data_IF_272147844053
#
_entry.id   IF_272147844053
#
_cell.length_a   1.000
_cell.length_b   1.000
_cell.length_c   1.000
_cell.angle_alpha   90.00
_cell.angle_beta   90.00
_cell.angle_gamma   90.00
#
_symmetry.space_group_name_H-M   'P 1'
#
loop_
_entity.id
_entity.type
_entity.pdbx_description
1 polymer ?
#
# COMPACT_ATOMS: atom_id res chain seq x y z
N UNK A 1 -35.51 -13.85 73.10
CA UNK A 1 -36.29 -12.77 71.36
C UNK A 1 -35.60 -13.41 70.50
N UNK A 2 -36.33 -14.29 69.34
CA UNK A 2 -35.52 -14.74 67.87
C UNK A 2 -35.59 -13.80 67.22
N UNK A 3 -34.32 -13.87 66.16
CA UNK A 3 -33.88 -13.16 65.38
C UNK A 3 -35.21 -13.23 63.50
N UNK A 4 -35.91 -12.46 63.24
CA UNK A 4 -36.99 -12.93 62.06
C UNK A 4 -35.86 -12.64 60.98
N UNK A 5 -36.16 -13.18 59.98
CA UNK A 5 -35.78 -13.69 58.35
C UNK A 5 -36.26 -12.33 57.79
N UNK A 6 -35.18 -11.50 57.47
CA UNK A 6 -34.64 -10.31 56.61
C UNK A 6 -35.94 -10.33 55.50
N UNK A 7 -35.91 -11.65 55.12
CA UNK A 7 -37.09 -11.55 53.47
C UNK A 7 -37.72 -13.24 53.89
N UNK A 8 -38.91 -13.18 54.07
CA UNK A 8 -39.72 -13.89 54.45
C UNK A 8 -40.42 -15.15 53.11
N UNK A 9 -39.58 -14.68 51.30
CA UNK A 9 -39.86 -15.44 50.11
C UNK A 9 -38.52 -15.68 49.57
N UNK A 10 -38.12 -16.77 48.95
CA UNK A 10 -36.83 -16.62 48.00
C UNK A 10 -36.93 -15.25 46.80
N UNK A 11 -38.38 -15.46 46.50
CA UNK A 11 -38.64 -14.03 45.43
C UNK A 11 -38.04 -12.51 46.19
N UNK A 12 -38.72 -12.64 47.25
CA UNK A 12 -37.93 -11.40 48.21
C UNK A 12 -37.20 -11.05 48.16
N UNK A 13 -35.90 -12.46 48.18
CA UNK A 13 -34.37 -11.93 48.79
C UNK A 13 -33.77 -12.13 47.09
N UNK A 14 -34.64 -12.28 45.88
CA UNK A 14 -34.01 -12.73 44.59
C UNK A 14 -33.76 -11.52 43.92
N UNK A 15 -35.20 -10.18 44.48
CA UNK A 15 -35.62 -8.91 44.13
C UNK A 15 -34.44 -7.75 45.02
N UNK A 16 -34.24 -8.28 46.34
CA UNK A 16 -33.33 -7.92 46.83
C UNK A 16 -31.81 -7.59 46.74
N UNK A 17 -31.34 -8.90 46.03
CA UNK A 17 -30.28 -8.68 45.70
C UNK A 17 -29.48 -7.88 43.73
N UNK A 18 -30.58 -8.40 43.47
CA UNK A 18 -31.22 -7.41 41.91
C UNK A 18 -30.90 -5.73 42.16
N UNK A 19 -31.77 -5.44 43.48
CA UNK A 19 -32.10 -4.24 44.10
C UNK A 19 -30.31 -3.94 44.20
N UNK A 20 -30.04 -4.43 45.18
CA UNK A 20 -28.53 -4.20 45.98
C UNK A 20 -27.16 -4.09 45.12
N UNK A 21 -27.23 -4.92 43.84
CA UNK A 21 -26.54 -5.16 42.83
C UNK A 21 -27.08 -3.71 41.79
N UNK A 22 -27.66 -2.96 41.70
CA UNK A 22 -28.30 -2.25 40.55
C UNK A 22 -27.80 -0.87 41.48
N UNK A 23 -27.72 -0.77 42.60
CA UNK A 23 -27.86 0.43 43.65
C UNK A 23 -25.75 0.35 43.59
N UNK A 24 -25.13 -1.19 43.76
CA UNK A 24 -24.10 -0.69 43.91
C UNK A 24 -22.97 -0.71 42.76
N UNK A 25 -23.50 -0.91 41.47
CA UNK A 25 -23.35 -0.44 40.07
C UNK A 25 -23.49 0.70 39.53
N UNK A 26 -24.62 1.23 39.95
CA UNK A 26 -23.87 2.83 40.23
C UNK A 26 -23.65 3.63 41.18
N UNK A 27 -23.02 2.94 42.51
CA UNK A 27 -21.97 3.84 43.15
C UNK A 27 -20.46 3.83 42.46
N UNK A 28 -19.95 5.06 42.70
CA UNK A 28 -18.80 5.18 42.54
C UNK A 28 -17.36 4.09 42.63
N UNK A 29 -17.82 3.48 43.72
CA UNK A 29 -17.23 1.97 44.08
C UNK A 29 -17.72 0.93 42.87
N UNK A 30 -18.59 0.59 42.31
CA UNK A 30 -18.74 -0.15 41.22
C UNK A 30 -18.20 0.44 39.79
N UNK A 31 -18.82 1.64 39.82
CA UNK A 31 -17.72 2.16 38.50
C UNK A 31 -16.81 2.17 38.37
N UNK A 32 -15.77 1.81 39.22
CA UNK A 32 -14.54 1.85 39.45
C UNK A 32 -13.68 0.35 38.96
N UNK A 33 -14.86 -0.49 40.11
CA UNK A 33 -14.56 -2.15 40.06
C UNK A 33 -14.30 -2.33 38.45
N UNK A 34 -15.84 -1.92 37.55
CA UNK A 34 -16.04 -1.65 36.50
C UNK A 34 -14.75 -1.47 35.32
N UNK A 35 -14.23 -0.04 35.64
CA UNK A 35 -13.07 0.56 34.99
C UNK A 35 -12.32 -0.48 34.66
N UNK A 36 -11.47 -1.23 36.14
CA UNK A 36 -10.76 -1.86 36.40
C UNK A 36 -10.82 -3.38 35.81
N UNK A 37 -11.97 -3.81 35.96
CA UNK A 37 -12.31 -5.15 35.53
C UNK A 37 -12.02 -4.90 33.49
N UNK A 38 -12.50 -3.72 33.33
CA UNK A 38 -12.28 -3.30 31.52
C UNK A 38 -10.50 -3.08 31.34
N UNK A 39 -10.02 -2.74 32.27
CA UNK A 39 -8.66 -2.48 31.89
C UNK A 39 -8.38 -3.38 32.27
N UNK A 40 -8.23 -4.34 32.70
CA UNK A 40 -7.80 -5.84 33.27
C UNK A 40 -8.09 -6.46 31.63
N UNK A 41 -9.30 -6.45 31.18
CA UNK A 41 -9.21 -7.37 30.16
C UNK A 41 -8.79 -6.42 28.59
N UNK A 42 -8.96 -5.39 28.48
CA UNK A 42 -8.20 -4.87 27.75
C UNK A 42 -7.03 -4.75 27.25
N UNK A 43 -5.82 -4.85 28.64
CA UNK A 43 -4.78 -5.76 28.92
C UNK A 43 -4.77 -6.93 28.49
N UNK A 44 -5.43 -8.02 29.13
CA UNK A 44 -5.12 -9.13 28.78
C UNK A 44 -5.34 -9.32 27.12
N UNK A 45 -6.81 -8.56 26.50
CA UNK A 45 -6.97 -9.09 25.03
C UNK A 45 -5.59 -8.08 24.22
N UNK A 46 -5.09 -7.40 24.63
CA UNK A 46 -4.02 -6.58 24.22
C UNK A 46 -2.52 -7.18 24.42
N UNK A 47 -2.20 -8.04 25.51
CA UNK A 47 -0.84 -7.80 25.97
C UNK A 47 -0.73 -9.51 25.51
N UNK A 48 -1.47 -10.26 24.94
CA UNK A 48 -1.22 -11.47 23.74
C UNK A 48 -0.78 -11.93 22.81
N UNK A 49 -1.26 -9.91 22.02
CA UNK A 49 -0.24 -9.94 21.10
C UNK A 49 1.11 -9.71 21.75
N UNK A 50 2.11 -10.55 20.96
CA UNK A 50 3.24 -10.21 21.03
C UNK A 50 3.81 -9.18 20.19
N UNK A 51 5.18 -8.23 20.62
CA UNK A 51 5.64 -7.20 19.63
C UNK A 51 5.15 -7.90 18.59
N UNK A 52 4.37 -6.77 17.94
CA UNK A 52 4.11 -6.63 16.20
C UNK A 52 5.08 -7.59 15.26
N UNK A 53 5.12 -8.57 14.64
CA UNK A 53 6.63 -8.68 13.91
C UNK A 53 7.00 -7.93 13.26
N UNK A 54 8.39 -7.31 13.79
CA UNK A 54 8.96 -5.98 12.98
C UNK A 54 9.26 -6.92 11.79
N UNK A 55 8.19 -5.90 10.50
CA UNK A 55 8.48 -6.61 8.92
C UNK A 55 9.62 -5.68 8.93
N UNK A 56 10.81 -6.56 8.69
CA UNK A 56 11.79 -6.22 8.06
C UNK A 56 12.15 -5.57 6.51
N UNK A 57 13.00 -4.61 6.39
CA UNK A 57 12.68 -3.92 5.83
C UNK A 57 13.49 -4.56 4.32
N UNK A 58 12.70 -5.04 3.00
CA UNK A 58 13.14 -5.78 1.62
C UNK A 58 14.15 -5.83 1.10
N UNK A 59 15.16 -6.53 1.24
CA UNK A 59 16.62 -6.27 0.69
C UNK A 59 16.40 -6.10 -0.80
N UNK A 60 17.19 -4.88 -1.54
CA UNK A 60 16.73 -4.27 -3.15
C UNK A 60 18.38 -5.27 -3.61
N UNK A 61 17.62 -6.28 -4.61
CA UNK A 61 18.77 -6.38 -5.53
C UNK A 61 20.20 -5.41 -6.55
N UNK A 62 20.76 -5.45 -6.46
CA UNK A 62 21.96 -4.67 -7.29
C UNK A 62 21.59 -4.56 -8.60
N UNK A 63 21.04 -5.55 -9.42
CA UNK A 63 20.48 -5.39 -10.86
C UNK A 63 19.00 -4.48 -11.01
N UNK A 64 18.08 -4.49 -9.79
CA UNK A 64 17.06 -3.64 -9.96
C UNK A 64 17.62 -2.24 -9.77
N UNK A 65 18.72 -2.07 -8.33
CA UNK A 65 18.89 -0.37 -8.45
C UNK A 65 19.44 0.19 -9.53
N UNK A 66 20.32 -0.49 -10.53
CA UNK A 66 21.13 -0.35 -11.65
C UNK A 66 19.64 0.29 -13.17
N UNK A 67 18.91 -0.95 -12.96
CA UNK A 67 18.07 -0.72 -13.56
C UNK A 67 16.97 0.84 -12.99
N UNK A 68 16.87 0.96 -12.12
CA UNK A 68 16.16 2.65 -11.75
C UNK A 68 16.42 3.64 -11.86
N UNK A 69 18.31 3.43 -12.11
CA UNK A 69 19.23 4.36 -12.31
C UNK A 69 19.12 5.15 -13.78
N UNK A 70 18.20 4.68 -14.56
CA UNK A 70 18.10 4.73 -15.90
C UNK A 70 17.36 6.53 -15.89
N UNK A 71 18.29 7.32 -16.74
CA UNK A 71 17.33 8.50 -17.23
C UNK A 71 16.12 8.88 -17.67
N UNK A 72 15.51 9.74 -16.95
CA UNK A 72 14.11 10.03 -17.56
C UNK A 72 14.41 10.81 -18.96
N UNK A 73 13.74 11.06 -19.99
CA UNK A 73 13.53 11.58 -21.21
C UNK A 73 13.05 13.19 -20.44
N UNK A 74 13.97 13.85 -20.12
CA UNK A 74 13.59 15.35 -19.54
C UNK A 74 13.72 15.95 -20.64
N UNK A 75 14.29 15.71 -21.91
CA UNK A 75 14.47 17.07 -22.79
C UNK A 75 13.21 16.50 -24.11
N UNK A 76 11.78 15.68 -23.80
CA UNK A 76 10.71 15.16 -24.27
C UNK A 76 9.75 16.05 -24.09
N UNK A 77 8.93 16.82 -25.01
CA UNK A 77 7.92 17.71 -24.97
C UNK A 77 6.83 16.53 -24.26
N UNK A 78 6.46 15.55 -25.09
CA UNK A 78 5.51 14.54 -24.68
C UNK A 78 5.91 13.96 -22.69
N UNK A 79 6.97 13.72 -22.61
CA UNK A 79 7.45 13.52 -21.70
C UNK A 79 6.89 14.97 -20.27
N UNK A 80 7.17 15.68 -20.83
CA UNK A 80 7.18 16.87 -19.93
C UNK A 80 5.80 17.04 -19.93
N UNK A 81 5.28 17.38 -20.64
CA UNK A 81 3.82 17.46 -20.78
C UNK A 81 2.93 16.67 -19.74
N UNK A 82 2.90 15.44 -20.06
CA UNK A 82 2.24 14.43 -19.29
C UNK A 82 2.97 14.48 -18.01
N UNK A 83 4.09 14.36 -17.74
CA UNK A 83 4.34 14.81 -15.85
C UNK A 83 3.98 15.79 -15.29
N UNK A 84 3.20 16.71 -16.12
CA UNK A 84 2.87 18.02 -15.53
C UNK A 84 1.09 17.68 -15.37
N UNK A 85 0.44 17.12 -16.42
CA UNK A 85 -0.96 17.40 -16.19
C UNK A 85 -1.43 15.88 -16.88
N UNK A 86 -2.59 15.77 -16.50
CA UNK A 86 -3.72 14.16 -17.23
C UNK A 86 -4.06 14.78 -18.07
N UNK A 87 -4.50 15.74 -18.21
CA UNK A 87 -5.57 16.76 -19.34
C UNK A 87 -4.93 17.95 -20.59
N UNK A 88 -3.05 17.33 -20.47
CA UNK A 88 -2.25 17.77 -21.72
C UNK A 88 -2.40 16.72 -22.90
N UNK A 89 -2.60 15.70 -22.68
CA UNK A 89 -2.48 14.50 -23.31
C UNK A 89 -3.40 13.57 -23.45
N UNK A 90 -3.67 13.03 -24.74
CA UNK A 90 -4.59 11.43 -24.39
C UNK A 90 -4.08 10.14 -24.19
N UNK A 91 -4.38 10.00 -22.53
CA UNK A 91 -3.73 8.94 -22.05
C UNK A 91 -4.53 7.67 -22.18
N UNK A 92 -5.79 8.01 -22.79
CA UNK A 92 -6.71 6.66 -22.63
C UNK A 92 -6.53 5.20 -23.49
N UNK A 93 -5.26 5.21 -24.14
CA UNK A 93 -4.92 3.91 -24.55
C UNK A 93 -3.83 3.23 -24.00
N UNK A 94 -3.24 4.01 -22.67
CA UNK A 94 -2.01 3.56 -21.77
C UNK A 94 -2.52 2.28 -21.13
N UNK A 95 -3.53 2.28 -21.12
CA UNK A 95 -3.62 0.91 -19.54
C UNK A 95 -3.35 -0.05 -20.14
N UNK A 96 -3.04 -0.78 -21.58
CA UNK A 96 -2.58 -2.19 -21.82
C UNK A 96 -1.22 -1.89 -22.03
N UNK A 97 -0.47 -0.95 -21.37
CA UNK A 97 0.88 -0.96 -21.45
C UNK A 97 1.60 -0.91 -19.77
N UNK A 98 0.56 -0.63 -18.64
CA UNK A 98 0.96 -1.17 -17.63
C UNK A 98 0.99 -2.47 -17.01
N UNK A 99 0.59 -3.32 -18.05
CA UNK A 99 0.38 -4.86 -17.68
C UNK A 99 1.67 -5.53 -18.22
N UNK A 100 1.77 -6.28 -17.19
CA UNK A 100 3.19 -7.30 -17.81
C UNK A 100 3.02 -7.69 -19.29
N UNK A 101 4.26 -8.24 -19.62
CA UNK A 101 3.54 -8.67 -21.36
C UNK A 101 3.40 -10.09 -20.86
N UNK A 102 2.70 -11.19 -21.96
CA UNK A 102 2.58 -10.53 -23.74
C UNK A 102 1.18 -9.54 -23.65
N UNK A 103 1.58 -8.52 -24.53
CA UNK A 103 0.45 -7.54 -25.08
C UNK A 103 -0.26 -7.81 -26.07
N UNK A 104 -1.57 -7.33 -25.70
CA UNK A 104 -2.97 -8.14 -26.87
C UNK A 104 -2.74 -7.17 -28.05
N UNK A 105 -2.39 -6.13 -28.28
CA UNK A 105 -1.90 -5.04 -29.17
C UNK A 105 -1.31 -6.02 -30.70
N UNK A 106 -1.79 -6.11 -31.98
CA UNK A 106 -0.87 -6.66 -32.98
C UNK A 106 -0.14 -5.70 -33.22
N UNK A 107 1.32 -6.92 -33.52
CA UNK A 107 2.69 -5.76 -34.19
C UNK A 107 2.47 -4.96 -35.16
N UNK A 108 2.40 -3.75 -34.62
CA UNK A 108 2.82 -2.52 -35.99
C UNK A 108 3.81 -3.20 -37.22
N UNK A 109 3.45 -2.35 -37.95
CA UNK A 109 4.60 -3.03 -39.16
C UNK A 109 6.03 -2.24 -38.97
N UNK A 110 6.73 -2.67 -39.43
CA UNK A 110 8.09 -1.98 -38.98
C UNK A 110 8.63 -0.63 -39.77
N UNK A 111 7.92 0.18 -39.98
CA UNK A 111 8.16 1.09 -40.57
C UNK A 111 8.94 2.61 -39.57
N UNK A 112 9.45 3.43 -40.16
CA UNK A 112 9.87 4.88 -39.38
C UNK A 112 9.13 5.47 -38.72
N UNK A 113 7.47 5.81 -38.86
CA UNK A 113 6.60 6.53 -38.15
C UNK A 113 6.13 5.49 -37.04
N UNK A 114 6.02 4.00 -37.16
CA UNK A 114 5.45 3.37 -36.12
C UNK A 114 6.50 3.49 -35.13
N UNK A 115 7.93 3.60 -35.57
CA UNK A 115 9.35 3.22 -34.31
C UNK A 115 9.14 4.73 -33.75
N UNK A 116 8.87 6.13 -34.49
CA UNK A 116 8.76 7.37 -33.56
C UNK A 116 7.10 7.54 -33.05
N UNK A 117 6.33 6.90 -33.25
CA UNK A 117 5.18 6.97 -32.25
C UNK A 117 5.69 6.04 -30.73
N UNK A 118 6.30 5.11 -31.73
CA UNK A 118 6.55 4.09 -30.02
C UNK A 118 7.48 5.14 -29.27
N UNK A 119 8.35 5.66 -29.78
CA UNK A 119 8.90 6.50 -28.89
C UNK A 119 8.70 7.41 -27.81
N UNK A 120 7.54 8.38 -28.83
CA UNK A 120 6.46 9.38 -28.25
C UNK A 120 6.44 8.88 -27.24
N UNK A 121 5.46 7.41 -27.25
CA UNK A 121 4.41 6.99 -26.64
C UNK A 121 5.29 6.63 -25.03
N UNK A 122 6.26 5.87 -25.31
CA UNK A 122 7.00 5.48 -24.10
C UNK A 122 7.78 6.98 -23.53
N UNK A 123 8.13 8.15 -24.30
CA UNK A 123 7.81 9.13 -23.65
C UNK A 123 6.95 9.71 -22.74
N UNK A 124 6.00 9.91 -23.12
CA UNK A 124 4.65 10.11 -22.45
C UNK A 124 4.06 9.26 -21.07
N UNK A 125 4.31 7.84 -21.51
CA UNK A 125 4.44 6.63 -20.40
C UNK A 125 5.27 7.21 -19.26
N UNK A 126 6.27 7.83 -19.45
CA UNK A 126 7.68 8.27 -18.09
C UNK A 126 6.92 9.23 -17.64
N UNK A 127 6.48 10.20 -18.44
CA UNK A 127 5.75 11.98 -17.80
C UNK A 127 4.14 11.20 -16.87
N UNK A 128 3.58 10.39 -17.12
CA UNK A 128 2.54 9.92 -16.39
C UNK A 128 2.80 9.28 -14.97
N UNK A 129 3.92 8.33 -15.29
CA UNK A 129 4.13 7.26 -14.18
C UNK A 129 4.62 8.28 -13.22
N UNK A 130 6.00 9.31 -13.79
CA UNK A 130 6.54 10.17 -13.00
C UNK A 130 5.27 10.88 -12.14
N UNK A 131 4.22 11.13 -12.70
CA UNK A 131 3.43 12.19 -11.82
C UNK A 131 2.69 11.34 -11.02
N UNK A 132 2.16 9.88 -11.43
CA UNK A 132 1.63 9.07 -10.56
C UNK A 132 2.55 8.84 -9.08
N UNK A 133 3.86 8.60 -9.69
CA UNK A 133 4.77 8.47 -8.65
C UNK A 133 4.45 9.25 -7.30
N UNK A 134 5.11 10.63 -7.69
CA UNK A 134 5.19 11.54 -6.71
C UNK A 134 3.84 12.10 -6.18
N UNK A 135 2.66 11.68 -6.45
CA UNK A 135 1.56 11.61 -5.96
C UNK A 135 1.27 10.52 -5.01
N UNK A 136 1.51 9.08 -5.18
CA UNK A 136 2.12 7.86 -4.64
C UNK A 136 2.25 8.28 -3.32
N UNK A 137 3.55 8.68 -3.44
CA UNK A 137 4.58 9.09 -1.79
C UNK A 137 4.45 10.23 -1.70
N UNK A 138 3.98 11.20 -1.64
CA UNK A 138 2.73 12.53 -1.23
C UNK A 138 1.86 11.78 -0.30
N UNK A 139 1.14 10.91 -0.65
CA UNK A 139 -0.06 10.40 -0.05
C UNK A 139 0.31 9.46 0.72
N UNK A 140 1.82 8.82 0.44
CA UNK A 140 2.17 7.85 2.29
C UNK A 140 2.87 9.00 2.95
N UNK A 141 3.38 9.65 2.87
CA UNK A 141 3.97 10.96 4.29
C UNK A 141 2.83 11.44 4.54
N UNK A 142 2.10 11.85 3.97
CA UNK A 142 0.37 12.43 4.68
C UNK A 142 0.32 11.21 5.38
N UNK A 143 -0.36 10.06 5.15
CA UNK A 143 -1.05 9.10 6.05
C UNK A 143 0.01 8.51 7.15
N UNK A 144 1.45 7.96 6.76
CA UNK A 144 2.77 8.46 7.88
C UNK A 144 2.57 9.16 9.05
N UNK A 145 2.34 10.44 8.36
CA UNK A 145 2.76 11.45 9.20
C UNK A 145 1.45 11.52 10.48
N UNK A 146 0.05 11.34 9.82
CA UNK A 146 -0.75 11.09 10.61
C UNK A 146 -0.90 9.86 11.19
N UNK A 147 0.06 9.17 11.61
CA UNK A 147 -0.06 7.61 12.15
C UNK A 147 -0.71 6.66 11.82
N UNK A 148 -1.01 6.74 10.95
CA UNK A 148 -2.00 6.01 10.34
C UNK A 148 -1.26 4.47 10.05
N UNK A 149 -2.28 3.48 10.65
CA UNK A 149 -1.85 2.23 11.22
C UNK A 149 -1.88 1.44 9.82
N UNK A 150 -1.02 0.75 9.45
CA UNK A 150 -0.92 -0.12 8.81
C UNK A 150 0.19 0.42 7.86
N UNK A 151 0.54 1.98 7.99
CA UNK A 151 1.06 2.69 6.65
C UNK A 151 2.78 1.66 6.19
N UNK A 152 3.34 1.57 7.00
CA UNK A 152 4.61 1.19 7.35
C UNK A 152 4.37 -0.37 6.10
N UNK A 153 3.08 -1.45 6.89
CA UNK A 153 3.25 -2.47 6.34
C UNK A 153 2.51 -2.31 4.76
N UNK A 154 1.52 -1.09 4.49
CA UNK A 154 1.62 -1.39 2.99
C UNK A 154 2.20 -0.70 1.82
N UNK A 155 3.13 -0.38 2.77
CA UNK A 155 4.44 0.30 2.04
C UNK A 155 5.45 -0.68 1.07
N UNK A 156 5.72 -1.51 2.17
CA UNK A 156 6.72 -2.88 2.25
C UNK A 156 5.97 -4.01 1.46
N UNK A 157 4.51 -4.05 1.58
CA UNK A 157 3.90 -4.52 0.36
C UNK A 157 4.18 -4.46 -1.09
N UNK A 158 4.03 -3.17 -0.96
CA UNK A 158 4.25 -2.23 -2.33
C UNK A 158 5.45 -2.28 -2.75
N UNK A 159 6.88 -1.97 -2.18
CA UNK A 159 8.27 -2.89 -2.87
C UNK A 159 8.47 -4.16 -2.83
N UNK A 160 7.36 -5.34 -2.39
CA UNK A 160 7.76 -6.69 -2.58
C UNK A 160 6.77 -6.70 -4.01
N UNK A 161 5.84 -6.33 -4.22
CA UNK A 161 5.13 -6.58 -5.48
C UNK A 161 5.78 -5.60 -6.72
N UNK A 162 6.22 -4.15 -6.50
CA UNK A 162 6.81 -3.89 -7.71
C UNK A 162 8.62 -4.94 -8.02
N UNK A 163 8.79 -5.00 -7.06
CA UNK A 163 9.85 -6.11 -6.78
C UNK A 163 9.80 -7.73 -7.93
N UNK A 164 8.48 -8.35 -7.61
CA UNK A 164 8.27 -9.38 -8.33
C UNK A 164 7.93 -9.00 -9.71
N UNK A 165 7.21 -7.87 -10.01
CA UNK A 165 6.60 -7.58 -10.89
C UNK A 165 7.70 -7.00 -12.49
N UNK A 166 8.92 -6.70 -11.85
CA UNK A 166 10.10 -6.18 -12.37
C UNK A 166 10.73 -7.51 -12.78
N UNK A 167 10.83 -8.21 -11.85
CA UNK A 167 11.44 -9.74 -11.89
C UNK A 167 10.81 -10.03 -13.11
N UNK A 168 9.73 -10.64 -13.05
CA UNK A 168 8.75 -11.58 -13.67
C UNK A 168 8.55 -10.31 -15.70
N UNK A 169 8.50 -9.06 -15.38
CA UNK A 169 8.93 -8.37 -16.40
C UNK A 169 10.34 -8.64 -17.28
N UNK A 170 11.41 -8.61 -16.57
CA UNK A 170 13.20 -8.92 -16.74
C UNK A 170 12.82 -10.55 -17.44
N UNK A 171 12.00 -11.41 -16.75
CA UNK A 171 12.11 -12.98 -17.60
C UNK A 171 11.35 -12.83 -18.58
N UNK A 172 10.40 -12.21 -18.94
CA UNK A 172 9.31 -12.11 -20.40
C UNK A 172 10.27 -11.75 -21.11
N UNK A 173 11.53 -10.06 -20.90
CA UNK A 173 12.02 -9.91 -22.28
C UNK A 173 13.56 -11.12 -21.84
N UNK A 174 13.88 -12.10 -21.74
CA UNK A 174 14.86 -12.87 -22.19
C UNK A 174 13.96 -13.57 -23.12
N UNK A 175 12.84 -13.99 -23.15
CA UNK A 175 12.00 -14.58 -24.23
C UNK A 175 11.67 -14.09 -25.37
N UNK A 176 10.97 -14.61 -26.43
CA UNK A 176 10.72 -14.02 -27.92
C UNK A 176 9.97 -12.93 -27.51
N UNK A 177 10.02 -11.76 -27.58
CA UNK A 177 9.14 -10.55 -27.44
C UNK A 177 8.82 -9.91 -28.63
N UNK A 178 7.49 -10.66 -29.59
CA UNK A 178 7.28 -10.79 -30.66
C UNK A 178 7.36 -9.72 -31.42
N UNK A 179 7.25 -8.55 -31.28
CA UNK A 179 7.90 -6.89 -32.10
C UNK A 179 8.30 -6.08 -31.24
N UNK A 180 9.15 -5.09 -31.94
CA UNK A 180 10.32 -4.27 -31.25
C UNK A 180 9.28 -2.89 -30.56
N UNK A 181 8.09 -2.88 -30.98
CA UNK A 181 7.20 -2.05 -29.59
C UNK A 181 7.20 -2.80 -28.55
N UNK A 182 6.32 -3.86 -28.86
CA UNK A 182 6.61 -4.89 -27.32
C UNK A 182 7.41 -4.54 -25.97
N UNK A 183 8.76 -5.30 -27.07
CA UNK A 183 10.16 -5.24 -26.28
C UNK A 183 10.43 -3.61 -25.81
N UNK A 184 10.21 -2.42 -26.55
CA UNK A 184 10.54 -1.12 -25.77
C UNK A 184 9.60 -1.43 -24.98
N UNK A 185 8.10 -1.40 -24.86
CA UNK A 185 7.42 -1.35 -23.87
C UNK A 185 7.41 -2.26 -22.39
N UNK A 186 8.00 -3.68 -22.70
CA UNK A 186 8.10 -4.19 -21.73
C UNK A 186 9.20 -3.66 -21.25
N UNK A 187 10.33 -3.39 -21.83
CA UNK A 187 11.62 -2.65 -20.72
C UNK A 187 11.05 -1.22 -20.28
N UNK A 188 10.54 -0.62 -20.95
CA UNK A 188 9.80 0.43 -19.98
C UNK A 188 8.52 0.05 -18.61
N UNK A 189 8.28 -0.74 -18.66
CA UNK A 189 7.47 -1.74 -17.56
C UNK A 189 8.48 -1.76 -16.55
N UNK A 190 9.52 -3.06 -16.79
CA UNK A 190 10.52 -3.47 -16.23
C UNK A 190 11.20 -2.26 -15.43
N UNK A 191 11.79 -0.76 -15.99
CA UNK A 191 12.33 0.18 -15.82
C UNK A 191 11.59 0.99 -14.65
N UNK A 192 10.29 0.98 -14.81
CA UNK A 192 9.54 1.82 -13.57
C UNK A 192 9.13 0.54 -12.62
N UNK A 193 8.59 -0.55 -12.57
CA UNK A 193 8.93 -1.52 -11.71
C UNK A 193 9.81 -1.19 -10.57
N UNK A 194 11.69 -1.37 -11.15
CA UNK A 194 12.46 -1.13 -10.19
C UNK A 194 12.11 0.40 -9.67
N UNK A 195 12.20 1.32 -10.58
CA UNK A 195 12.05 2.49 -9.97
C UNK A 195 11.11 3.06 -8.66
N UNK A 196 10.31 2.12 -9.08
CA UNK A 196 8.61 2.56 -8.14
C UNK A 196 9.12 1.64 -7.15
N UNK A 197 9.76 0.35 -6.94
CA UNK A 197 10.52 -0.28 -5.79
C UNK A 197 11.67 0.57 -4.61
N UNK A 198 12.62 1.29 -5.78
CA UNK A 198 13.38 1.93 -5.48
C UNK A 198 13.09 3.36 -4.43
N UNK A 199 12.22 4.14 -4.71
CA UNK A 199 11.83 4.80 -4.83
C UNK A 199 10.63 4.97 -3.61
N UNK A 200 10.03 4.30 -3.28
CA UNK A 200 9.09 3.38 -2.20
C UNK A 200 10.09 2.99 -0.98
N UNK A 201 11.67 2.01 -1.09
CA UNK A 201 12.49 1.62 -0.18
C UNK A 201 12.63 3.18 0.55
N UNK A 202 13.61 4.28 -0.39
CA UNK A 202 14.16 5.27 -0.26
C UNK A 202 13.39 6.22 1.10
N UNK A 203 11.87 6.24 0.30
CA UNK A 203 10.96 7.02 1.11
C UNK A 203 10.72 6.26 2.29
N UNK A 204 10.52 5.19 2.58
CA UNK A 204 10.32 4.25 3.97
C UNK A 204 11.82 4.64 4.73
N UNK A 205 12.50 4.12 4.07
CA UNK A 205 14.06 4.64 5.08
C UNK A 205 14.23 6.15 5.68
N UNK A 206 13.64 6.89 4.74
CA UNK A 206 13.59 8.06 5.17
C UNK A 206 12.60 8.78 6.60
N UNK A 207 11.42 8.09 6.48
CA UNK A 207 10.50 8.22 7.43
C UNK A 207 10.32 7.06 8.46
N UNK A 208 11.86 6.03 8.46
CA UNK A 208 11.53 5.14 9.47
C UNK A 208 12.63 5.11 11.03
#
# INVERSE_FOLDING_TARGET
>A
MGRSAKYLTAASKSDALKSQRREYARSDRGKAARKEQNKRAYIRAHSRRGPPPRTTMPTLPQALRDTAAFDLPTHSTFFLEASRSADALDESELAEWDRLPPYPSPAPPDIFRERTYTDNLSDLMDGRRLREERARISDFRAQYVRGTAGSRETMIALIEAAREDWKSAAEALKGDVGCPRHRKMADNYMRWQARTACVLYDTLQELS
#
